data_IF_242012521033
#
_entry.id   IF_242012521033
#
_cell.length_a   1.000
_cell.length_b   1.000
_cell.length_c   1.000
_cell.angle_alpha   90.00
_cell.angle_beta   90.00
_cell.angle_gamma   90.00
#
_symmetry.space_group_name_H-M   'P 1'
#
loop_
_entity.id
_entity.type
_entity.pdbx_description
1 polymer ?
#
# COMPACT_ATOMS: atom_id res chain seq x y z
N UNK A 1 -1.04 -3.49 -4.15
CA UNK A 1 -1.28 -2.97 -4.74
C UNK A 1 -0.09 -3.13 -6.18
N UNK A 2 0.10 -2.89 -7.17
CA UNK A 2 0.73 -3.34 -8.67
C UNK A 2 0.28 -2.76 -9.60
N UNK A 3 0.62 -3.22 -11.33
CA UNK A 3 0.25 -2.89 -12.53
C UNK A 3 -0.87 -2.98 -12.23
N UNK A 4 -2.09 -1.93 -12.95
CA UNK A 4 -3.18 -2.50 -13.20
C UNK A 4 -4.00 -1.32 -12.54
N UNK A 5 -5.48 -1.17 -12.63
CA UNK A 5 -6.50 -0.72 -12.02
C UNK A 5 -6.74 -0.53 -10.67
N UNK A 6 -5.84 -0.23 -9.72
CA UNK A 6 -5.51 -0.43 -8.47
C UNK A 6 -5.57 1.11 -8.12
N UNK A 7 -5.51 0.92 -6.46
CA UNK A 7 -5.94 2.69 -5.66
C UNK A 7 -4.82 3.06 -6.23
N UNK A 8 -3.92 3.31 -6.10
CA UNK A 8 -2.63 4.37 -6.69
C UNK A 8 -2.85 4.67 -7.42
N UNK A 9 -2.68 3.94 -9.14
CA UNK A 9 -3.43 4.45 -10.35
C UNK A 9 -4.87 5.14 -11.15
N UNK A 10 -5.75 4.60 -10.00
CA UNK A 10 -7.18 5.14 -9.94
C UNK A 10 -6.86 6.63 -8.95
N UNK A 11 -6.12 7.03 -7.69
CA UNK A 11 -5.70 8.34 -6.97
C UNK A 11 -5.04 9.17 -8.24
N UNK A 12 -3.84 9.00 -9.01
CA UNK A 12 -3.69 9.40 -10.16
C UNK A 12 -4.21 9.91 -10.98
N UNK A 13 -5.39 9.24 -11.44
CA UNK A 13 -6.22 9.83 -12.90
C UNK A 13 -7.03 10.48 -12.12
N UNK A 14 -7.79 10.63 -10.81
CA UNK A 14 -8.63 10.88 -10.09
C UNK A 14 -7.61 13.05 -10.27
N UNK A 15 -6.58 12.67 -9.91
CA UNK A 15 -5.45 14.07 -9.71
C UNK A 15 -5.45 14.73 -10.65
N UNK A 16 -6.00 14.25 -12.08
CA UNK A 16 -5.51 14.98 -13.32
C UNK A 16 -7.03 15.85 -13.39
N UNK A 17 -7.87 14.97 -12.91
CA UNK A 17 -9.32 15.72 -13.14
C UNK A 17 -9.92 16.60 -11.75
N UNK A 18 -9.73 16.28 -11.32
CA UNK A 18 -10.22 17.00 -9.66
C UNK A 18 -9.25 17.28 -8.95
N UNK A 19 -9.58 18.77 -8.60
CA UNK A 19 -8.64 20.10 -7.69
C UNK A 19 -8.32 19.43 -5.96
N UNK A 20 -9.69 18.67 -5.76
CA UNK A 20 -9.57 18.02 -4.34
C UNK A 20 -10.12 16.95 -4.48
N UNK A 21 -9.57 15.79 -3.70
CA UNK A 21 -10.62 13.99 -3.15
C UNK A 21 -9.91 13.74 -2.18
N UNK A 22 -11.35 13.67 -1.31
CA UNK A 22 -11.22 13.10 -0.48
C UNK A 22 -11.35 11.26 -0.27
N UNK A 23 -11.10 11.20 1.24
CA UNK A 23 -10.48 9.86 1.72
C UNK A 23 -10.35 9.57 2.87
N UNK A 24 -10.73 8.14 3.37
CA UNK A 24 -11.01 8.27 5.03
C UNK A 24 -9.70 8.29 5.56
N UNK A 25 -9.76 9.12 6.49
CA UNK A 25 -8.67 9.71 7.66
C UNK A 25 -8.42 8.59 8.54
N UNK A 26 -9.76 7.68 9.06
CA UNK A 26 -9.28 7.21 10.29
C UNK A 26 -9.35 5.24 9.85
N UNK A 27 -9.00 5.05 8.62
CA UNK A 27 -8.86 3.60 8.26
C UNK A 27 -7.58 3.38 8.21
N UNK A 28 -7.10 2.36 9.28
CA UNK A 28 -5.56 2.50 9.04
C UNK A 28 -5.34 0.97 8.40
N UNK A 29 -3.99 0.67 7.77
CA UNK A 29 -3.42 -0.13 7.30
C UNK A 29 -2.50 0.00 7.30
N UNK A 30 -1.87 -1.40 6.07
CA UNK A 30 -0.38 -1.78 5.98
C UNK A 30 -0.38 -1.70 4.56
N UNK A 31 -0.73 -1.00 3.76
CA UNK A 31 -0.47 -1.07 2.35
C UNK A 31 0.82 -2.01 1.76
N UNK A 32 0.34 -2.54 0.64
CA UNK A 32 1.39 -3.78 0.27
C UNK A 32 1.65 -3.57 -1.15
N UNK A 33 2.75 -3.63 -1.76
CA UNK A 33 2.86 -3.68 -3.03
C UNK A 33 3.03 -5.38 -3.36
N UNK A 34 2.29 -5.35 -4.98
CA UNK A 34 2.28 -6.65 -5.47
C UNK A 34 4.03 -7.66 -5.16
N UNK A 35 4.98 -6.49 -5.65
CA UNK A 35 6.73 -6.67 -5.92
C UNK A 35 6.68 -7.42 -4.29
N UNK A 36 6.08 -6.92 -3.08
CA UNK A 36 7.31 -7.21 -1.54
C UNK A 36 5.94 -8.97 -1.28
N UNK A 37 5.26 -9.18 -2.17
CA UNK A 37 4.69 -10.25 -1.64
C UNK A 37 5.35 -11.05 -2.61
N UNK A 38 5.00 -10.96 -4.01
CA UNK A 38 6.10 -11.71 -4.79
C UNK A 38 7.61 -12.17 -4.23
N UNK A 39 8.07 -11.62 -3.26
CA UNK A 39 9.59 -11.79 -2.85
C UNK A 39 9.57 -12.42 -1.63
N UNK A 40 8.59 -12.62 -0.73
CA UNK A 40 8.08 -13.34 0.16
C UNK A 40 7.61 -14.70 -0.45
N UNK A 41 6.60 -14.82 -1.43
CA UNK A 41 6.60 -16.04 -1.94
C UNK A 41 7.85 -16.60 -2.19
N UNK A 42 8.59 -16.19 -3.37
CA UNK A 42 9.94 -16.71 -3.61
C UNK A 42 10.75 -16.79 -2.65
N UNK A 43 10.81 -16.65 -1.08
CA UNK A 43 11.09 -16.94 -0.27
C UNK A 43 10.83 -18.18 0.40
N UNK A 44 9.69 -18.31 0.83
CA UNK A 44 8.57 -19.20 1.24
C UNK A 44 9.14 -20.51 -0.05
N UNK A 45 9.16 -20.27 -1.20
CA UNK A 45 9.39 -21.64 -2.29
C UNK A 45 11.30 -22.23 -2.06
N UNK A 46 11.98 -20.95 -1.80
CA UNK A 46 13.48 -21.76 -1.42
C UNK A 46 13.57 -22.73 -0.31
N UNK A 47 12.25 -22.04 0.59
CA UNK A 47 12.93 -22.65 1.84
C UNK A 47 11.78 -24.01 2.48
N UNK A 48 10.91 -24.79 1.33
CA UNK A 48 10.17 -25.43 1.21
C UNK A 48 9.10 -25.04 2.46
N UNK A 49 8.62 -24.13 3.26
CA UNK A 49 7.52 -23.94 4.09
C UNK A 49 6.15 -23.72 3.65
N UNK A 50 5.95 -24.59 4.51
CA UNK A 50 4.04 -24.79 4.46
C UNK A 50 3.46 -24.35 5.47
N UNK A 51 2.13 -23.54 4.98
CA UNK A 51 0.74 -23.24 5.89
C UNK A 51 0.53 -22.25 5.61
N UNK A 52 0.10 -21.38 6.35
CA UNK A 52 -0.69 -19.83 5.80
C UNK A 52 0.22 -19.11 6.72
N UNK A 53 0.61 -18.29 5.67
CA UNK A 53 1.53 -16.60 6.23
C UNK A 53 0.92 -15.61 6.17
N UNK A 54 0.63 -15.09 6.77
CA UNK A 54 0.36 -12.95 6.61
C UNK A 54 1.53 -12.66 6.12
N UNK A 55 1.76 -11.80 5.18
CA UNK A 55 2.79 -10.94 4.43
C UNK A 55 2.02 -9.91 3.77
N UNK A 56 2.56 -8.81 5.22
CA UNK A 56 2.81 -7.05 4.74
C UNK A 56 3.78 -6.30 4.59
N UNK A 57 4.09 -5.30 4.25
CA UNK A 57 4.60 -4.35 4.29
C UNK A 57 4.89 -3.79 6.18
N UNK A 58 5.65 -3.37 6.37
CA UNK A 58 6.30 -2.71 7.53
C UNK A 58 5.69 -1.43 7.89
N UNK A 59 5.18 -1.02 9.04
CA UNK A 59 4.56 0.05 9.04
C UNK A 59 3.29 -0.08 9.44
N UNK A 60 2.31 1.47 9.45
CA UNK A 60 1.21 1.38 9.23
C UNK A 60 0.62 2.83 9.29
N UNK A 61 -0.11 3.08 8.44
CA UNK A 61 -1.03 4.73 8.08
C UNK A 61 -2.43 4.34 7.60
N UNK A 62 -2.73 5.45 7.23
CA UNK A 62 -4.20 5.79 7.27
C UNK A 62 -4.33 6.15 5.80
N UNK A 63 -5.68 5.84 5.47
CA UNK A 63 -5.52 5.87 3.49
C UNK A 63 -5.07 7.07 3.14
N UNK A 64 -5.65 8.35 4.13
CA UNK A 64 -5.49 9.73 4.42
C UNK A 64 -3.65 9.90 3.98
N UNK A 65 -2.89 9.07 4.87
CA UNK A 65 -1.19 9.35 4.60
C UNK A 65 -0.55 8.54 2.96
N UNK A 66 -1.17 7.93 2.71
CA UNK A 66 -0.57 6.65 1.85
C UNK A 66 -1.05 7.54 0.70
N UNK A 67 -2.02 7.98 0.60
CA UNK A 67 -2.84 8.78 -0.71
C UNK A 67 -1.74 9.85 -1.01
N UNK A 68 -1.66 10.69 0.70
CA UNK A 68 -1.36 11.90 0.14
C UNK A 68 0.49 11.60 -0.10
N UNK A 69 0.99 10.47 0.55
CA UNK A 69 2.22 10.10 -0.16
C UNK A 69 2.45 9.57 -1.66
N UNK A 70 1.21 9.40 -2.55
CA UNK A 70 1.38 8.56 -3.62
C UNK A 70 1.20 10.02 -4.30
N UNK A 71 0.79 11.49 -3.85
CA UNK A 71 0.66 12.80 -4.50
C UNK A 71 1.74 13.32 -4.62
N UNK A 72 2.23 13.28 -3.09
CA UNK A 72 3.36 14.06 -3.05
C UNK A 72 4.75 13.51 -3.99
N UNK A 73 5.14 12.24 -4.30
CA UNK A 73 5.89 11.41 -4.96
C UNK A 73 5.55 11.57 -6.71
N UNK A 74 4.25 11.61 -7.12
CA UNK A 74 3.82 12.26 -8.48
C UNK A 74 4.31 13.81 -8.52
N UNK A 75 4.41 14.36 -7.55
CA UNK A 75 4.52 15.92 -8.08
C UNK A 75 3.34 16.56 -8.35
N UNK A 76 2.00 16.42 -7.87
CA UNK A 76 0.74 16.69 -8.01
C UNK A 76 0.60 17.09 -6.67
N UNK A 77 -0.35 18.97 -7.19
CA UNK A 77 -0.85 19.32 -6.24
C UNK A 77 -2.32 19.77 -5.96
N UNK A 78 -2.94 18.44 -6.24
CA UNK A 78 -4.23 17.90 -5.89
C UNK A 78 -4.38 18.01 -4.15
N UNK A 79 -5.15 18.96 -3.46
CA UNK A 79 -5.46 18.72 -2.44
C UNK A 79 -6.31 17.07 -1.53
N UNK A 80 -5.69 16.72 -0.67
CA UNK A 80 -6.63 15.89 -0.10
C UNK A 80 -6.89 16.12 0.97
N UNK A 81 -8.43 15.57 1.67
CA UNK A 81 -9.64 16.33 2.61
C UNK A 81 -9.58 14.91 3.42
N UNK A 82 -9.55 14.74 4.53
CA UNK A 82 -9.89 13.45 5.31
C UNK A 82 -11.69 13.41 5.47
N UNK A 83 -12.08 12.31 4.94
CA UNK A 83 -13.55 12.11 5.07
C UNK A 83 -13.82 11.67 6.58
N UNK A 84 -15.15 11.71 7.21
CA UNK A 84 -15.33 10.96 8.65
C UNK A 84 -15.69 10.03 8.02
N UNK A 85 -15.64 8.80 7.24
CA UNK A 85 -16.62 8.07 6.74
C UNK A 85 -15.97 6.57 7.46
N UNK A 86 -15.80 6.66 8.94
CA UNK A 86 -15.88 5.32 9.47
C UNK A 86 -16.77 4.55 9.19
N UNK A 87 -16.66 3.03 8.52
CA UNK A 87 -17.57 2.25 8.25
C UNK A 87 -18.45 1.86 7.34
N UNK A 88 -18.86 2.92 6.26
CA UNK A 88 -19.91 3.63 5.57
C UNK A 88 -19.82 2.46 4.50
N UNK A 89 -18.52 1.57 4.43
CA UNK A 89 -18.24 0.88 3.20
C UNK A 89 -17.74 -0.41 3.51
N UNK A 90 -18.11 -0.63 4.52
CA UNK A 90 -17.44 -2.17 4.86
C UNK A 90 -16.42 -2.40 4.93
N UNK A 91 -15.26 -1.38 5.23
CA UNK A 91 -14.14 -1.72 5.77
C UNK A 91 -13.67 -1.27 6.78
N UNK A 92 -13.03 -2.23 7.74
CA UNK A 92 -12.36 -2.43 9.19
C UNK A 92 -11.57 -0.74 9.17
N UNK A 93 -12.43 -0.30 10.46
CA UNK A 93 -11.33 1.03 10.74
C UNK A 93 -9.32 0.52 11.03
N UNK A 94 -9.36 -0.70 11.08
CA UNK A 94 -7.81 -1.29 11.73
C UNK A 94 -8.04 -2.37 10.79
N UNK A 95 -7.20 -2.33 9.80
CA UNK A 95 -6.99 -3.67 8.87
C UNK A 95 -5.24 -4.12 9.07
N UNK A 96 -4.40 -4.22 10.10
CA UNK A 96 -3.25 -4.27 10.17
C UNK A 96 -2.83 -5.93 10.32
N UNK A 97 -2.37 -6.34 9.54
CA UNK A 97 -2.26 -7.78 10.21
C UNK A 97 -0.89 -8.02 10.23
N UNK A 98 -0.19 -8.72 11.11
CA UNK A 98 1.14 -8.98 11.52
C UNK A 98 1.91 -10.42 10.80
N UNK A 99 3.41 -10.28 10.39
CA UNK A 99 4.49 -11.17 10.12
C UNK A 99 4.46 -12.24 10.88
N UNK A 100 4.04 -12.89 11.73
CA UNK A 100 4.22 -13.35 12.54
C UNK A 100 4.83 -14.35 12.50
N UNK A 101 4.23 -15.52 11.55
CA UNK A 101 4.57 -16.61 11.00
C UNK A 101 6.03 -16.86 9.80
N UNK A 102 6.46 -15.58 9.75
CA UNK A 102 7.12 -14.88 8.62
C UNK A 102 8.53 -14.81 9.56
N UNK A 103 8.61 -14.08 10.50
CA UNK A 103 9.51 -13.68 11.66
C UNK A 103 9.72 -15.59 12.57
N UNK A 104 8.69 -16.14 12.79
CA UNK A 104 9.36 -17.87 13.45
C UNK A 104 10.02 -18.29 12.87
N UNK A 105 9.80 -18.56 11.23
CA UNK A 105 10.22 -19.23 10.52
C UNK A 105 11.65 -18.45 9.80
N UNK A 106 12.53 -17.10 10.61
CA UNK A 106 13.43 -16.76 9.81
C UNK A 106 13.26 -16.18 8.32
N UNK A 107 12.29 -16.00 7.95
CA UNK A 107 11.95 -15.24 6.52
C UNK A 107 12.06 -13.62 6.68
N UNK A 108 13.26 -13.50 5.43
CA UNK A 108 13.10 -11.66 5.61
C UNK A 108 11.74 -11.12 5.56
N UNK A 109 11.59 -10.42 6.34
CA UNK A 109 10.03 -9.46 6.09
C UNK A 109 10.32 -8.56 4.95
N UNK A 110 8.52 -8.10 4.56
CA UNK A 110 8.83 -6.95 3.28
C UNK A 110 9.01 -6.00 4.03
N UNK A 111 9.68 -4.86 3.27
CA UNK A 111 9.96 -3.62 3.69
C UNK A 111 8.80 -2.70 4.15
N UNK A 112 9.52 -1.86 4.39
CA UNK A 112 8.32 -0.51 5.40
C UNK A 112 7.35 -0.11 4.08
N UNK A 113 6.13 0.25 4.03
CA UNK A 113 5.27 0.86 2.63
C UNK A 113 5.55 2.06 2.57
N UNK A 114 6.61 2.88 3.38
CA UNK A 114 6.76 4.32 2.80
C UNK A 114 8.35 3.67 1.60
N UNK A 115 8.71 2.55 1.81
CA UNK A 115 9.88 2.26 0.84
C UNK A 115 9.61 1.67 -0.26
N UNK A 116 8.42 0.51 -0.24
CA UNK A 116 7.86 -0.24 -0.91
C UNK A 116 6.99 0.48 -1.97
N UNK A 117 6.28 1.94 -1.50
CA UNK A 117 5.46 2.73 -2.30
C UNK A 117 6.49 3.72 -3.59
N UNK A 118 8.03 3.83 -2.71
CA UNK A 118 8.97 5.11 -3.31
C UNK A 118 9.22 3.96 -4.40
N UNK A 119 9.51 2.63 -4.12
CA UNK A 119 10.09 1.77 -5.10
C UNK A 119 9.29 1.63 -6.67
N UNK A 120 7.84 1.32 -5.89
CA UNK A 120 6.70 1.27 -7.20
C UNK A 120 6.56 2.33 -7.84
N UNK A 121 6.28 3.65 -6.84
CA UNK A 121 6.23 4.92 -7.77
C UNK A 121 7.36 5.73 -8.61
N UNK A 122 8.80 5.63 -8.42
CA UNK A 122 9.80 5.22 -9.66
C UNK A 122 9.46 4.71 -10.81
N UNK A 123 9.51 3.46 -10.69
CA UNK A 123 9.30 2.80 -11.73
C UNK A 123 7.69 2.57 -12.38
N UNK A 124 7.03 2.83 -11.72
CA UNK A 124 4.93 3.37 -12.82
C UNK A 124 5.44 4.69 -13.21
N UNK A 125 6.47 6.29 -13.00
CA UNK A 125 6.26 7.24 -13.23
C UNK A 125 7.30 7.20 -14.72
N UNK A 126 8.06 6.27 -14.95
CA UNK A 126 8.92 6.05 -16.15
C UNK A 126 8.00 5.84 -16.83
N UNK A 127 6.89 4.68 -16.77
CA UNK A 127 5.82 4.89 -17.67
C UNK A 127 4.42 5.29 -17.96
N UNK A 128 4.57 6.22 -16.95
CA UNK A 128 3.61 7.57 -17.28
C UNK A 128 3.79 8.97 -18.00
N UNK A 129 5.02 8.79 -17.53
CA UNK A 129 6.09 9.71 -18.36
C UNK A 129 6.66 9.99 -19.43
#
# INVERSE_FOLDING_TARGET
YGDGDYCVTQLLRRAETESCIRVPGDQLGAPTSADEVAKVIYRLLEKDAYGLYHAVCGGVCSRYEFARRILTLAGKNTEILKADNAGENGHPSYAVLDNLMLRLDGIELPVSWETALDEYMKNALKEWG
#
